data_IF_623049954199
#
_entry.id   IF_623049954199
#
_cell.length_a   1.000
_cell.length_b   1.000
_cell.length_c   1.000
_cell.angle_alpha   90.00
_cell.angle_beta   90.00
_cell.angle_gamma   90.00
#
_symmetry.space_group_name_H-M   'P 1'
#
loop_
_entity.id
_entity.type
_entity.pdbx_description
1 polymer ?
#
# COMPACT_ATOMS: atom_id res chain seq x y z
N UNK A 1 -2.00 19.70 -32.41
CA UNK A 1 -1.74 19.97 -30.84
C UNK A 1 -1.71 19.17 -30.33
N UNK A 2 -0.19 18.50 -30.52
CA UNK A 2 0.63 17.24 -30.13
C UNK A 2 0.57 17.19 -28.50
N UNK A 3 -0.15 17.08 -28.00
CA UNK A 3 -0.22 17.45 -26.30
C UNK A 3 -0.50 16.40 -25.14
N UNK A 4 -0.03 15.07 -25.64
CA UNK A 4 -0.01 13.27 -25.11
C UNK A 4 1.76 12.79 -25.21
N UNK A 5 2.17 13.50 -24.53
CA UNK A 5 3.41 12.56 -23.38
C UNK A 5 3.33 12.67 -22.11
N UNK A 6 3.65 11.55 -21.37
CA UNK A 6 3.64 10.52 -21.32
C UNK A 6 2.68 10.09 -19.79
N UNK A 7 2.03 8.84 -19.38
CA UNK A 7 1.54 8.05 -19.19
C UNK A 7 2.36 8.06 -17.64
N UNK A 8 3.96 7.11 -18.28
CA UNK A 8 4.78 7.00 -17.47
C UNK A 8 5.66 8.44 -16.95
N UNK A 9 5.31 9.97 -17.03
CA UNK A 9 5.79 10.99 -16.93
C UNK A 9 4.96 11.11 -15.30
N UNK A 10 3.52 10.32 -15.44
CA UNK A 10 2.53 11.09 -14.28
C UNK A 10 2.97 9.95 -13.20
N UNK A 11 2.91 8.57 -13.85
CA UNK A 11 3.45 7.21 -12.68
C UNK A 11 4.73 7.86 -11.89
N UNK A 12 5.62 8.56 -12.78
CA UNK A 12 7.14 8.28 -12.36
C UNK A 12 7.31 9.52 -11.39
N UNK A 13 5.96 10.68 -11.49
CA UNK A 13 5.60 11.54 -10.41
C UNK A 13 5.26 11.44 -9.42
N UNK A 14 4.26 10.19 -9.50
CA UNK A 14 3.92 9.69 -8.55
C UNK A 14 4.25 9.12 -7.29
N UNK A 15 5.38 8.28 -7.95
CA UNK A 15 6.55 7.36 -7.41
C UNK A 15 7.16 8.42 -6.47
N UNK A 16 7.98 8.95 -7.54
CA UNK A 16 8.49 10.36 -6.78
C UNK A 16 8.32 11.30 -5.64
N UNK A 17 6.69 11.14 -5.95
CA UNK A 17 6.07 12.09 -4.62
C UNK A 17 6.15 11.11 -3.52
N UNK A 18 5.91 9.57 -3.37
CA UNK A 18 5.68 9.13 -2.91
C UNK A 18 6.76 8.44 -1.52
N UNK A 19 7.98 8.44 -2.77
CA UNK A 19 9.24 8.44 -2.35
C UNK A 19 9.72 9.52 -1.70
N UNK A 20 9.58 10.81 -1.91
CA UNK A 20 9.92 11.98 -1.33
C UNK A 20 9.19 12.25 -0.18
N UNK A 21 7.86 11.60 0.30
CA UNK A 21 7.37 11.54 1.41
C UNK A 21 7.89 10.71 2.56
N UNK A 22 8.06 9.85 1.92
CA UNK A 22 8.50 8.39 2.62
C UNK A 22 9.99 8.86 3.55
N UNK A 23 10.94 9.35 2.62
CA UNK A 23 12.09 9.99 2.99
C UNK A 23 12.06 11.09 4.02
N UNK A 24 11.14 11.70 3.76
CA UNK A 24 10.92 12.81 4.51
C UNK A 24 10.47 12.45 6.01
N UNK A 25 9.63 10.82 6.18
CA UNK A 25 8.82 10.88 7.15
C UNK A 25 10.46 9.66 7.56
N UNK A 26 10.87 8.98 7.07
CA UNK A 26 12.07 8.22 7.85
C UNK A 26 12.32 8.73 8.68
N UNK A 27 13.15 10.80 8.62
CA UNK A 27 13.64 10.93 9.36
C UNK A 27 12.48 11.40 10.64
N UNK A 28 11.29 11.10 11.03
CA UNK A 28 10.41 11.74 11.86
C UNK A 28 9.90 10.47 13.21
N UNK A 29 10.43 8.69 12.35
CA UNK A 29 9.63 8.02 13.02
C UNK A 29 10.93 6.94 13.93
N UNK A 30 10.57 6.07 14.81
CA UNK A 30 11.78 6.04 15.48
C UNK A 30 12.99 5.34 15.34
N UNK A 31 13.09 5.53 14.05
CA UNK A 31 14.57 6.04 13.72
C UNK A 31 15.66 7.61 14.19
N UNK A 32 15.24 6.98 15.74
CA UNK A 32 15.72 7.82 16.45
C UNK A 32 17.08 6.94 16.98
N UNK A 33 17.74 6.59 16.29
CA UNK A 33 18.71 5.99 16.64
C UNK A 33 20.63 6.65 17.20
N UNK A 34 20.41 6.61 18.32
CA UNK A 34 21.33 6.99 19.04
C UNK A 34 22.27 6.01 19.24
N UNK A 35 22.87 5.89 18.35
CA UNK A 35 24.30 5.06 18.43
C UNK A 35 24.99 5.29 16.56
N UNK A 36 25.81 4.47 16.61
CA UNK A 36 26.65 3.92 15.20
C UNK A 36 25.55 3.07 14.48
N UNK A 37 25.21 3.40 13.24
CA UNK A 37 24.60 2.74 12.54
C UNK A 37 24.74 1.20 12.42
N UNK A 38 23.59 0.39 12.41
CA UNK A 38 23.38 -0.85 13.03
C UNK A 38 22.24 -1.32 11.92
N UNK A 39 22.35 -2.42 11.17
CA UNK A 39 20.90 -2.90 10.44
C UNK A 39 20.56 -4.15 11.73
N UNK A 40 19.73 -3.61 12.73
CA UNK A 40 19.06 -4.53 13.17
C UNK A 40 17.95 -4.78 12.58
N UNK A 41 17.68 -6.43 12.46
CA UNK A 41 16.37 -6.97 12.11
C UNK A 41 14.61 -6.11 12.10
N UNK A 42 15.64 -6.09 12.92
CA UNK A 42 13.37 -4.47 13.80
C UNK A 42 13.59 -3.27 12.86
N UNK A 43 14.72 -2.60 12.35
CA UNK A 43 15.23 -1.60 11.42
C UNK A 43 14.75 -2.25 9.84
N UNK A 44 15.24 -3.03 9.41
CA UNK A 44 14.56 -3.70 8.55
C UNK A 44 13.31 -4.17 8.21
N UNK A 45 12.62 -4.35 9.61
CA UNK A 45 11.44 -5.19 8.84
C UNK A 45 10.37 -3.45 9.01
N UNK A 46 10.93 -2.75 9.24
CA UNK A 46 9.98 -0.81 9.09
C UNK A 46 10.77 -0.72 7.47
N UNK A 47 11.69 -0.90 7.09
CA UNK A 47 11.89 -0.72 5.78
C UNK A 47 11.37 -1.44 4.96
N UNK A 48 10.59 -2.68 5.35
CA UNK A 48 9.51 -3.44 4.53
C UNK A 48 8.03 -2.83 4.47
N UNK A 49 7.86 -2.45 5.87
CA UNK A 49 6.81 -1.13 6.05
C UNK A 49 6.71 -0.61 4.98
N UNK A 50 7.16 0.63 5.04
CA UNK A 50 7.96 1.76 4.02
C UNK A 50 7.49 1.10 2.43
N UNK A 51 8.40 0.13 2.00
CA UNK A 51 8.60 -0.20 1.06
C UNK A 51 7.00 -0.75 0.48
N UNK A 52 6.21 -1.48 1.64
CA UNK A 52 4.77 -2.07 1.28
C UNK A 52 3.91 -0.66 1.08
N UNK A 53 3.95 0.52 1.93
CA UNK A 53 3.36 1.15 1.58
C UNK A 53 3.51 2.02 0.06
N UNK A 54 4.92 2.19 -0.29
CA UNK A 54 5.34 2.86 -1.56
C UNK A 54 4.39 1.73 -2.90
N UNK A 55 4.97 0.43 -2.70
CA UNK A 55 3.93 -0.08 -3.77
C UNK A 55 2.89 -0.10 -3.51
N UNK A 56 1.83 0.21 -2.49
CA UNK A 56 0.36 0.45 -2.46
C UNK A 56 -0.04 1.94 -3.25
N UNK A 57 0.52 2.64 -2.51
CA UNK A 57 0.35 4.10 -3.62
C UNK A 57 0.61 4.00 -4.74
N UNK A 58 1.02 3.34 -5.36
CA UNK A 58 1.78 2.88 -6.67
C UNK A 58 0.43 1.61 -7.45
N UNK A 59 -0.13 0.63 -6.28
CA UNK A 59 -1.38 0.23 -6.88
C UNK A 59 -2.24 1.20 -6.84
N UNK A 60 -2.75 2.04 -6.51
CA UNK A 60 -3.90 3.11 -5.85
C UNK A 60 -3.85 3.84 -7.30
N UNK A 61 -2.74 4.53 -8.31
CA UNK A 61 -2.35 5.29 -8.77
C UNK A 61 -3.27 4.73 -9.94
N UNK A 62 -3.74 3.38 -10.45
CA UNK A 62 -4.46 3.02 -11.58
C UNK A 62 -5.43 3.40 -11.55
N UNK A 63 -6.31 3.74 -10.56
CA UNK A 63 -7.51 4.42 -10.31
C UNK A 63 -7.11 6.03 -11.33
N UNK A 64 -6.45 7.00 -10.85
CA UNK A 64 -5.81 7.98 -11.81
C UNK A 64 -5.25 7.98 -13.14
N UNK A 65 -5.30 6.68 -13.36
CA UNK A 65 -4.65 6.82 -14.89
C UNK A 65 -4.87 5.76 -15.55
N UNK A 66 -6.01 5.40 -14.68
CA UNK A 66 -7.37 4.53 -15.81
C UNK A 66 -8.07 5.83 -16.25
N UNK A 67 -8.62 6.91 -15.82
CA UNK A 67 -9.36 7.95 -16.14
C UNK A 67 -8.33 8.98 -17.02
N UNK A 68 -7.28 8.98 -16.83
CA UNK A 68 -6.53 9.85 -17.73
C UNK A 68 -5.71 8.86 -18.85
N UNK A 69 -6.01 7.85 -18.78
CA UNK A 69 -5.01 7.19 -20.06
C UNK A 69 -5.62 5.99 -20.37
N UNK A 70 -7.09 5.99 -21.04
CA UNK A 70 -7.88 4.33 -21.06
C UNK A 70 -7.62 3.82 -21.75
N UNK A 71 -6.98 3.76 -22.84
CA UNK A 71 -6.10 3.09 -24.33
C UNK A 71 -5.07 1.99 -23.63
N UNK A 72 -5.03 1.78 -22.43
CA UNK A 72 -3.80 0.82 -22.17
C UNK A 72 -4.90 -0.15 -20.88
N UNK A 73 -5.50 0.22 -20.57
CA UNK A 73 -6.44 -0.55 -19.28
C UNK A 73 -5.95 -1.28 -18.77
N UNK A 74 -5.50 -3.09 -19.77
CA UNK A 74 -5.15 -3.85 -19.52
C UNK A 74 -3.41 -3.44 -18.39
N UNK A 75 -2.72 -3.00 -19.27
CA UNK A 75 -1.29 -2.64 -18.93
C UNK A 75 -1.82 -2.18 -17.41
N UNK A 76 -2.88 -1.29 -17.13
CA UNK A 76 -3.17 -0.64 -16.08
C UNK A 76 -3.58 -1.40 -14.89
N UNK A 77 -4.23 -2.30 -15.06
CA UNK A 77 -4.63 -3.18 -14.22
C UNK A 77 -3.22 -4.43 -13.44
N UNK A 78 -2.35 -4.42 -14.76
CA UNK A 78 -1.23 -4.99 -14.08
C UNK A 78 -0.73 -3.91 -12.77
N UNK A 79 -0.34 -2.96 -13.28
CA UNK A 79 0.03 -1.66 -12.17
C UNK A 79 -0.61 -1.93 -10.68
N UNK A 80 -2.09 -2.08 -11.19
CA UNK A 80 -2.59 -2.13 -9.81
C UNK A 80 -2.35 -3.38 -9.27
N UNK A 81 -2.59 -4.74 -9.33
CA UNK A 81 -2.60 -5.68 -9.35
C UNK A 81 -1.55 -6.42 -8.56
N UNK A 82 -0.30 -6.14 -9.55
CA UNK A 82 1.29 -6.87 -9.24
C UNK A 82 1.63 -5.93 -7.77
N UNK A 83 1.96 -4.68 -7.90
CA UNK A 83 2.41 -3.69 -6.61
C UNK A 83 1.40 -3.83 -5.51
N UNK A 84 0.26 -4.24 -5.57
CA UNK A 84 -0.62 -5.00 -4.40
C UNK A 84 -0.39 -5.87 -3.92
N UNK A 85 -0.43 -7.29 -4.82
CA UNK A 85 0.30 -8.63 -4.58
C UNK A 85 1.79 -8.34 -3.48
N UNK A 86 2.76 -7.60 -4.12
CA UNK A 86 3.89 -7.44 -3.60
C UNK A 86 3.55 -6.43 -2.06
N UNK A 87 2.96 -5.86 -2.27
CA UNK A 87 2.63 -4.65 -1.17
C UNK A 87 2.61 -5.68 -0.31
N UNK A 88 1.61 -6.68 0.08
CA UNK A 88 0.76 -7.36 1.02
C UNK A 88 1.72 -8.46 1.51
N UNK A 89 2.88 -8.99 0.03
CA UNK A 89 3.71 -9.53 0.83
C UNK A 89 4.62 -8.96 1.94
N UNK A 90 5.38 -8.11 1.64
CA UNK A 90 6.15 -7.25 1.93
C UNK A 90 5.93 -6.85 3.24
N UNK A 91 4.26 -6.16 3.54
CA UNK A 91 3.87 -5.56 4.38
C UNK A 91 3.87 -6.93 5.49
N UNK A 92 3.35 -8.66 5.07
CA UNK A 92 3.85 -9.51 6.16
C UNK A 92 4.71 -9.69 6.67
N UNK A 93 5.77 -9.35 5.98
CA UNK A 93 7.45 -9.60 6.88
C UNK A 93 7.40 -8.58 7.59
N UNK A 94 7.00 -6.95 7.85
CA UNK A 94 7.14 -6.01 8.08
C UNK A 94 5.91 -6.29 9.69
N UNK A 95 4.98 -7.17 9.55
CA UNK A 95 4.27 -7.75 11.05
C UNK A 95 4.85 -8.99 11.43
N UNK A 96 5.58 -9.85 11.13
CA UNK A 96 5.82 -11.27 10.88
C UNK A 96 6.64 -11.26 12.70
N UNK A 97 7.47 -10.22 12.70
CA UNK A 97 8.40 -9.87 14.01
C UNK A 97 7.20 -9.13 15.40
N UNK A 98 6.04 -9.37 14.41
CA UNK A 98 5.22 -9.02 15.83
C UNK A 98 4.13 -9.97 16.15
N UNK A 99 3.92 -10.68 15.02
CA UNK A 99 2.74 -11.93 15.03
C UNK A 99 2.69 -12.97 16.37
N UNK A 100 4.06 -12.79 17.36
CA UNK A 100 4.52 -13.87 18.08
C UNK A 100 4.12 -13.34 19.52
N UNK A 101 4.42 -11.65 19.58
CA UNK A 101 3.81 -10.87 20.73
C UNK A 101 3.00 -9.77 20.47
N UNK A 102 1.73 -10.87 20.30
CA UNK A 102 0.53 -10.26 19.75
C UNK A 102 -0.11 -9.18 21.24
N UNK A 103 -0.16 -8.03 21.26
CA UNK A 103 -0.49 -7.26 22.24
C UNK A 103 -1.93 -5.99 21.77
N UNK A 104 -2.70 -6.28 22.96
CA UNK A 104 -3.89 -5.34 22.18
C UNK A 104 -3.63 -3.53 22.17
N UNK A 105 -1.95 -3.22 22.19
CA UNK A 105 -1.80 -1.73 21.64
C UNK A 105 -1.33 -2.10 20.17
N UNK A 106 -1.39 -3.61 19.64
CA UNK A 106 -1.59 -3.63 18.45
C UNK A 106 -2.18 -4.07 17.57
N UNK A 107 -3.75 -3.81 17.75
CA UNK A 107 -4.78 -3.97 17.47
C UNK A 107 -5.09 -3.06 15.60
N UNK A 108 -4.65 -1.90 15.85
CA UNK A 108 -4.28 -0.91 14.53
C UNK A 108 -3.62 -1.79 13.31
N UNK A 109 -2.78 -1.90 13.74
CA UNK A 109 -1.78 -2.74 12.56
C UNK A 109 -2.08 -3.86 12.06
N UNK A 110 -2.52 -4.81 13.40
CA UNK A 110 -3.27 -6.10 12.52
C UNK A 110 -4.37 -5.79 11.71
N UNK A 111 -5.09 -5.15 12.43
CA UNK A 111 -6.97 -4.65 11.78
C UNK A 111 -6.25 -3.76 10.26
N UNK A 112 -5.58 -3.55 10.12
CA UNK A 112 -5.23 -2.45 8.93
C UNK A 112 -4.13 -3.78 7.90
N UNK A 113 -3.31 -4.61 7.95
CA UNK A 113 -3.23 -5.80 7.36
C UNK A 113 -3.83 -6.90 6.67
N UNK A 114 -5.08 -7.04 8.05
CA UNK A 114 -6.34 -8.15 7.35
C UNK A 114 -7.30 -7.43 6.22
N UNK A 115 -7.42 -5.84 6.40
CA UNK A 115 -8.03 -5.14 5.45
C UNK A 115 -7.79 -5.36 4.50
N UNK A 116 -5.84 -4.63 4.07
CA UNK A 116 -5.01 -5.29 3.12
C UNK A 116 -5.47 -6.79 2.70
N UNK A 117 -5.21 -8.06 3.73
CA UNK A 117 -4.92 -9.29 2.73
C UNK A 117 -6.46 -9.43 2.19
N UNK A 118 -7.64 -8.79 3.03
CA UNK A 118 -8.86 -9.04 2.53
C UNK A 118 -9.23 -7.84 0.51
N UNK A 119 -8.74 -6.86 0.73
CA UNK A 119 -8.73 -6.24 0.19
C UNK A 119 -7.66 -6.88 -1.22
N UNK A 120 -6.70 -6.97 -0.85
CA UNK A 120 -6.15 -7.67 -2.43
C UNK A 120 -5.99 -9.05 -2.76
N UNK A 121 -6.93 -10.29 -2.11
CA UNK A 121 -7.22 -11.57 -1.68
C UNK A 121 -8.62 -10.89 -2.59
N UNK A 122 -9.35 -10.89 -2.08
CA UNK A 122 -10.60 -10.03 -2.84
C UNK A 122 -10.04 -9.74 -3.96
N UNK A 123 -9.44 -9.02 -4.10
CA UNK A 123 -9.09 -8.49 -5.59
C UNK A 123 -8.48 -9.61 -7.10
N UNK A 124 -7.83 -10.59 -6.74
CA UNK A 124 -7.21 -11.38 -7.20
C UNK A 124 -8.67 -12.37 -7.82
N UNK A 125 -9.20 -13.24 -6.50
CA UNK A 125 -10.41 -13.53 -6.85
C UNK A 125 -11.08 -13.08 -7.64
N UNK A 126 -11.42 -11.96 -7.62
CA UNK A 126 -12.82 -11.18 -8.32
C UNK A 126 -12.48 -10.67 -10.05
N UNK A 127 -10.88 -11.40 -10.36
CA UNK A 127 -10.38 -11.29 -11.40
C UNK A 127 -10.32 -12.23 -12.18
N UNK A 128 -10.32 -13.04 -11.46
CA UNK A 128 -10.13 -14.86 -12.02
C UNK A 128 -11.59 -15.34 -11.93
N UNK A 129 -12.43 -15.15 -10.94
CA UNK A 129 -13.44 -15.69 -11.24
C UNK A 129 -14.71 -14.60 -11.78
N UNK A 130 -15.25 -15.15 -12.37
CA UNK A 130 -15.89 -14.41 -13.23
C UNK A 130 -17.37 -15.19 -13.33
N UNK A 131 -18.04 -14.72 -11.98
CA UNK A 131 -19.46 -15.16 -11.87
C UNK A 131 -20.44 -13.59 -11.67
N UNK A 132 -21.42 -13.63 -12.47
CA UNK A 132 -22.30 -12.29 -11.86
C UNK A 132 -22.38 -11.43 -10.49
N UNK A 133 -22.01 -12.76 -9.80
CA UNK A 133 -22.34 -12.06 -8.10
C UNK A 133 -21.12 -11.25 -7.82
N UNK A 134 -19.75 -11.83 -8.16
CA UNK A 134 -18.78 -10.99 -8.08
C UNK A 134 -18.72 -9.80 -8.54
N UNK A 135 -19.26 -9.58 -9.50
CA UNK A 135 -19.36 -8.12 -9.92
C UNK A 135 -19.84 -7.62 -8.90
N UNK A 136 -21.13 -7.60 -8.36
CA UNK A 136 -21.44 -6.79 -7.58
C UNK A 136 -20.87 -6.80 -6.49
N UNK A 137 -20.39 -7.70 -5.74
CA UNK A 137 -19.48 -7.51 -4.89
C UNK A 137 -18.11 -6.43 -4.61
N UNK A 138 -17.53 -6.19 -5.94
CA UNK A 138 -16.60 -5.45 -6.57
C UNK A 138 -17.20 -3.93 -6.23
N UNK A 139 -17.94 -3.78 -6.47
CA UNK A 139 -18.72 -1.91 -6.22
C UNK A 139 -19.31 -1.46 -4.73
N UNK A 140 -20.05 -2.91 -4.54
CA UNK A 140 -20.55 -2.89 -2.77
C UNK A 140 -19.60 -2.82 -1.14
N UNK A 141 -18.48 -4.05 -1.62
CA UNK A 141 -17.41 -3.86 -0.27
C UNK A 141 -16.46 -3.69 -1.17
N UNK A 142 -15.78 -3.87 -2.15
CA UNK A 142 -13.70 -3.75 -2.07
C UNK A 142 -13.73 -2.62 -2.60
N UNK A 143 -14.78 -1.83 -2.87
CA UNK A 143 -14.19 -0.17 -2.98
C UNK A 143 -14.13 0.45 -1.27
N UNK A 144 -15.70 0.07 -1.05
CA UNK A 144 -15.76 0.92 0.72
C UNK A 144 -15.04 0.68 1.57
N UNK A 145 -14.43 -1.04 1.55
CA UNK A 145 -12.81 -1.64 2.29
C UNK A 145 -11.61 -0.75 2.04
N UNK A 146 -11.71 -0.42 0.69
CA UNK A 146 -10.59 0.14 0.50
C UNK A 146 -10.34 1.41 1.00
N UNK A 147 -11.30 2.42 0.86
CA UNK A 147 -11.74 3.44 1.46
C UNK A 147 -11.38 3.29 3.17
N UNK A 148 -11.86 2.39 3.69
CA UNK A 148 -11.46 2.43 5.49
C UNK A 148 -10.14 1.68 5.61
N UNK A 149 -9.41 1.08 4.76
CA UNK A 149 -8.34 0.58 4.28
C UNK A 149 -7.32 1.89 4.31
N UNK A 150 -7.30 2.84 3.72
CA UNK A 150 -6.64 4.23 4.03
C UNK A 150 -6.47 4.87 4.70
N UNK A 151 -7.90 4.99 5.17
CA UNK A 151 -8.10 5.88 6.74
C UNK A 151 -7.54 5.05 8.03
N UNK A 152 -7.12 3.40 7.96
CA UNK A 152 -6.71 3.08 9.14
C UNK A 152 -5.40 2.83 8.74
N UNK A 153 -4.68 2.99 7.54
CA UNK A 153 -3.12 2.77 7.44
C UNK A 153 -2.79 4.45 7.56
N UNK A 154 -3.43 5.28 7.47
CA UNK A 154 -2.90 6.98 7.26
C UNK A 154 -3.07 7.14 8.80
N UNK A 155 -3.82 6.76 10.04
CA UNK A 155 -3.98 6.40 11.56
C UNK A 155 -2.66 6.17 11.80
N UNK A 156 -2.91 4.88 11.54
CA UNK A 156 -1.41 4.32 11.87
C UNK A 156 0.05 4.64 11.44
N UNK A 157 0.27 5.18 10.28
CA UNK A 157 1.47 6.12 10.24
C UNK A 157 1.52 7.01 11.44
N UNK A 158 0.28 7.99 11.19
CA UNK A 158 0.24 9.16 11.96
C UNK A 158 0.59 8.73 13.83
N UNK A 159 0.06 7.73 14.04
CA UNK A 159 0.73 7.12 15.17
C UNK A 159 1.97 6.91 15.47
N UNK A 160 2.18 6.15 14.65
CA UNK A 160 4.12 5.47 14.48
C UNK A 160 4.61 6.43 14.23
N UNK A 161 4.50 7.65 13.55
CA UNK A 161 5.45 8.65 13.41
C UNK A 161 5.08 9.93 14.55
N UNK A 162 4.05 9.93 15.38
CA UNK A 162 4.54 10.62 16.81
C UNK A 162 3.26 11.38 16.79
N UNK A 163 2.80 12.11 15.56
CA UNK A 163 1.85 12.84 15.67
C UNK A 163 0.48 12.79 16.21
N UNK A 164 0.07 11.72 16.01
CA UNK A 164 -0.99 11.50 17.44
C UNK A 164 -0.65 10.42 18.62
#
# INVERSE_FOLDING_TARGET
>A
MEGIKRPAFVLALVLASLLALTALLIGTGPVRHRGPWRIFPRDVAHWFGWAGAVLLGASASYSALKRGFPGNVKSWLAVHCIPGILSLLVTGIHLANRVAYARPQHFLSFFTFVLMATIVVSGIVGRYVKTKFLRGYWRTLHIPLTAIFYLTLGIHVLEKVGIL
#
